data_IF_967567958652
#
_entry.id   IF_967567958652
#
_cell.length_a   1.000
_cell.length_b   1.000
_cell.length_c   1.000
_cell.angle_alpha   90.00
_cell.angle_beta   90.00
_cell.angle_gamma   90.00
#
_symmetry.space_group_name_H-M   'P 1'
#
loop_
_entity.id
_entity.type
_entity.pdbx_description
1 polymer ?
#
# COMPACT_ATOMS: atom_id res chain seq x y z
N UNK A 1 -30.90 39.13 -132.18
CA UNK A 1 -31.36 37.74 -131.49
C UNK A 1 -30.37 36.66 -131.50
N UNK A 2 -30.03 36.02 -132.56
CA UNK A 2 -28.76 34.73 -132.33
C UNK A 2 -27.33 34.88 -131.64
N UNK A 3 -26.86 36.31 -132.22
CA UNK A 3 -25.41 36.87 -131.82
C UNK A 3 -25.29 36.79 -130.34
N UNK A 4 -26.42 38.01 -129.99
CA UNK A 4 -26.44 38.29 -128.61
C UNK A 4 -26.62 36.63 -127.53
N UNK A 5 -27.44 35.15 -128.06
CA UNK A 5 -27.00 34.04 -127.13
C UNK A 5 -25.69 33.26 -127.29
N UNK A 6 -24.83 34.01 -128.86
CA UNK A 6 -23.63 33.22 -128.62
C UNK A 6 -22.68 33.99 -127.98
N UNK A 7 -22.62 35.45 -127.24
CA UNK A 7 -22.19 35.85 -126.75
C UNK A 7 -22.07 35.54 -125.00
N UNK A 8 -23.68 35.03 -124.83
CA UNK A 8 -23.86 34.95 -123.76
C UNK A 8 -23.30 33.36 -123.12
N UNK A 9 -23.50 32.71 -124.62
CA UNK A 9 -22.50 31.07 -123.70
C UNK A 9 -20.99 31.69 -124.38
N UNK A 10 -20.56 32.17 -124.86
CA UNK A 10 -19.28 32.51 -124.60
C UNK A 10 -18.71 32.90 -123.37
N UNK A 11 -19.55 34.09 -123.16
CA UNK A 11 -19.19 34.75 -121.20
C UNK A 11 -19.32 33.54 -120.36
N UNK A 12 -20.25 32.50 -120.64
CA UNK A 12 -20.76 31.39 -119.61
C UNK A 12 -19.70 30.38 -119.42
N UNK A 13 -18.99 29.94 -120.75
CA UNK A 13 -17.33 29.48 -120.78
C UNK A 13 -16.28 30.16 -120.46
N UNK A 14 -16.31 31.41 -120.54
CA UNK A 14 -14.80 31.82 -120.09
C UNK A 14 -15.35 31.79 -118.36
N UNK A 15 -16.53 32.40 -117.96
CA UNK A 15 -16.70 32.04 -116.38
C UNK A 15 -16.24 30.73 -115.77
N UNK A 16 -16.82 29.62 -116.68
CA UNK A 16 -16.49 28.49 -115.87
C UNK A 16 -15.12 28.32 -116.19
N UNK A 17 -14.47 28.76 -116.91
CA UNK A 17 -13.16 28.80 -117.35
C UNK A 17 -12.02 29.26 -116.06
N UNK A 18 -12.56 30.98 -115.71
CA UNK A 18 -11.91 31.29 -114.79
C UNK A 18 -12.30 30.36 -113.29
N UNK A 19 -13.50 30.25 -113.11
CA UNK A 19 -13.71 29.22 -112.07
C UNK A 19 -12.94 27.88 -112.28
N UNK A 20 -12.53 27.49 -113.31
CA UNK A 20 -11.81 26.23 -113.13
C UNK A 20 -10.20 26.61 -112.74
N UNK A 21 -10.02 28.00 -113.41
CA UNK A 21 -8.11 28.23 -113.35
C UNK A 21 -8.20 28.62 -111.50
N UNK A 22 -9.45 29.07 -110.83
CA UNK A 22 -9.00 30.07 -109.81
C UNK A 22 -9.11 28.12 -108.56
N UNK A 23 -9.72 27.36 -109.14
CA UNK A 23 -9.89 26.40 -108.59
C UNK A 23 -8.12 25.68 -108.61
N UNK A 24 -7.99 25.33 -109.30
CA UNK A 24 -6.41 25.19 -109.57
C UNK A 24 -5.20 25.91 -109.29
N UNK A 25 -5.34 27.20 -109.09
CA UNK A 25 -4.43 28.51 -108.64
C UNK A 25 -4.88 28.12 -107.11
N UNK A 26 -5.72 27.59 -106.82
CA UNK A 26 -6.31 27.47 -104.80
C UNK A 26 -5.65 25.97 -104.79
N UNK A 27 -5.45 24.78 -105.52
CA UNK A 27 -5.08 23.86 -105.32
C UNK A 27 -3.45 23.88 -105.30
N UNK A 28 -2.49 24.33 -105.74
CA UNK A 28 -1.72 24.64 -106.52
C UNK A 28 -0.72 25.65 -104.87
N UNK A 29 -1.36 26.26 -104.38
CA UNK A 29 -1.03 27.43 -103.14
C UNK A 29 -1.27 26.35 -101.99
N UNK A 30 -2.26 25.58 -101.64
CA UNK A 30 -2.05 24.60 -100.74
C UNK A 30 -1.14 23.31 -100.85
N UNK A 31 -0.72 22.73 -102.16
CA UNK A 31 0.71 21.94 -101.85
C UNK A 31 1.57 22.96 -102.13
N UNK A 32 1.56 24.00 -102.43
CA UNK A 32 2.86 24.85 -101.84
C UNK A 32 3.19 24.99 -100.22
N UNK A 33 2.20 25.35 -99.88
CA UNK A 33 2.22 25.43 -98.19
C UNK A 33 2.58 24.03 -97.16
N UNK A 34 2.28 22.55 -98.04
CA UNK A 34 2.18 21.37 -97.79
C UNK A 34 3.95 20.98 -97.67
N UNK A 35 4.19 21.58 -98.88
CA UNK A 35 6.02 21.53 -99.31
C UNK A 35 6.35 22.50 -98.16
N UNK A 36 6.32 23.62 -97.96
CA UNK A 36 7.04 24.16 -97.26
C UNK A 36 6.55 23.72 -95.70
N UNK A 37 5.56 23.11 -94.92
CA UNK A 37 5.77 22.87 -93.78
C UNK A 37 6.50 21.76 -93.50
N UNK A 38 6.79 20.61 -94.48
CA UNK A 38 7.82 19.06 -95.19
C UNK A 38 8.80 19.74 -94.67
N UNK A 39 9.49 20.62 -95.64
CA UNK A 39 10.33 21.54 -95.80
C UNK A 39 11.14 22.01 -94.00
N UNK A 40 10.38 22.87 -93.14
CA UNK A 40 10.51 23.06 -92.01
C UNK A 40 10.67 22.05 -91.25
N UNK A 41 10.23 20.87 -91.10
CA UNK A 41 9.82 19.70 -90.90
C UNK A 41 11.37 18.68 -90.51
N UNK A 42 11.77 18.63 -92.16
CA UNK A 42 13.18 18.28 -92.38
C UNK A 42 14.21 18.93 -91.87
N UNK A 43 14.31 20.13 -91.74
CA UNK A 43 15.29 21.01 -91.31
C UNK A 43 15.16 20.64 -89.72
N UNK A 44 14.37 20.29 -89.32
CA UNK A 44 14.92 20.04 -87.86
C UNK A 44 15.34 18.80 -87.49
N UNK A 45 14.70 17.55 -88.80
CA UNK A 45 15.20 16.57 -88.06
C UNK A 45 16.83 16.17 -88.28
N UNK A 46 17.33 17.28 -89.86
CA UNK A 46 18.57 17.15 -90.48
C UNK A 46 19.95 17.25 -89.65
N UNK A 47 19.56 18.26 -88.80
CA UNK A 47 20.25 18.69 -88.04
C UNK A 47 20.61 17.78 -86.48
N UNK A 48 21.54 16.98 -86.10
CA UNK A 48 21.67 16.72 -85.09
C UNK A 48 21.80 17.54 -83.63
N UNK A 49 20.90 17.41 -82.93
CA UNK A 49 20.58 18.45 -81.92
C UNK A 49 21.16 17.74 -81.09
N UNK A 50 22.38 18.06 -79.92
CA UNK A 50 22.83 17.76 -79.17
C UNK A 50 22.02 18.47 -78.04
N UNK A 51 20.93 17.61 -77.40
CA UNK A 51 20.50 17.66 -76.35
C UNK A 51 21.37 17.63 -75.00
N UNK A 52 21.99 18.25 -73.83
CA UNK A 52 22.06 18.21 -72.80
C UNK A 52 21.25 17.87 -71.60
N UNK A 53 20.67 16.92 -71.33
CA UNK A 53 19.87 16.48 -70.25
C UNK A 53 20.68 15.60 -69.08
N UNK A 54 19.50 16.65 -67.88
CA UNK A 54 20.53 16.27 -66.48
C UNK A 54 19.46 15.78 -65.74
N UNK A 55 19.97 13.90 -65.85
CA UNK A 55 18.86 12.97 -64.82
C UNK A 55 19.41 13.14 -63.44
N UNK A 56 18.09 13.18 -62.75
CA UNK A 56 18.93 12.68 -61.24
C UNK A 56 19.01 11.27 -61.03
N UNK A 57 19.96 10.93 -59.52
CA UNK A 57 20.74 9.66 -58.92
C UNK A 57 20.08 8.66 -59.47
N UNK A 58 19.84 7.89 -59.95
CA UNK A 58 19.01 6.59 -60.10
C UNK A 58 17.59 6.41 -61.03
N UNK A 59 17.76 7.33 -62.00
CA UNK A 59 17.00 6.75 -63.35
C UNK A 59 17.57 6.36 -64.32
N UNK A 60 19.07 5.99 -63.94
CA UNK A 60 20.09 5.42 -65.31
C UNK A 60 20.01 3.94 -64.89
N UNK A 61 19.65 3.14 -65.32
CA UNK A 61 20.03 1.75 -65.33
C UNK A 61 21.27 1.39 -65.93
N UNK A 62 22.03 2.05 -66.50
CA UNK A 62 23.31 1.55 -66.86
C UNK A 62 24.32 1.39 -66.24
N UNK A 63 25.17 -0.44 -65.47
CA UNK A 63 25.97 0.04 -64.57
C UNK A 63 27.02 1.29 -64.85
N UNK A 64 27.33 1.84 -63.64
CA UNK A 64 28.16 3.17 -63.82
C UNK A 64 29.94 2.57 -63.18
N UNK A 65 30.38 1.98 -63.85
CA UNK A 65 31.67 0.91 -63.62
C UNK A 65 32.82 1.77 -64.05
N UNK A 66 32.95 2.60 -65.35
CA UNK A 66 33.56 3.51 -66.52
C UNK A 66 34.07 4.66 -65.75
N UNK A 67 34.61 6.18 -65.91
CA UNK A 67 35.17 7.04 -65.24
C UNK A 67 34.28 7.59 -66.85
N UNK A 68 33.99 7.18 -67.49
CA UNK A 68 32.96 7.68 -69.04
C UNK A 68 32.41 6.45 -68.88
N UNK A 69 30.41 7.07 -68.52
CA UNK A 69 29.57 6.00 -68.96
C UNK A 69 29.32 5.89 -70.62
N UNK A 70 29.95 4.73 -71.41
CA UNK A 70 28.86 4.36 -72.53
C UNK A 70 27.60 4.46 -72.96
N UNK A 71 26.88 5.30 -73.19
CA UNK A 71 25.65 5.20 -73.58
C UNK A 71 24.81 4.77 -75.01
N UNK A 72 25.91 4.08 -75.86
CA UNK A 72 25.92 3.72 -76.90
C UNK A 72 24.68 2.79 -76.90
N UNK A 73 24.47 2.26 -75.86
CA UNK A 73 23.05 1.03 -75.96
C UNK A 73 22.22 1.43 -75.39
N UNK A 74 22.15 2.95 -74.65
CA UNK A 74 21.57 3.35 -73.85
C UNK A 74 19.82 3.87 -74.47
N UNK A 75 19.10 3.32 -74.31
CA UNK A 75 17.75 4.24 -74.57
C UNK A 75 17.12 4.92 -73.97
N UNK A 76 16.87 6.21 -74.35
CA UNK A 76 15.86 7.40 -73.78
C UNK A 76 14.42 6.73 -73.96
N UNK A 77 14.11 6.25 -72.99
CA UNK A 77 12.42 6.23 -72.78
C UNK A 77 11.23 7.87 -71.99
N UNK A 78 10.10 7.91 -72.96
CA UNK A 78 9.59 9.00 -72.33
C UNK A 78 9.09 8.39 -70.92
N UNK A 79 9.26 9.88 -70.00
CA UNK A 79 8.68 9.84 -68.88
C UNK A 79 7.31 9.33 -68.80
N UNK A 80 6.60 9.75 -69.74
CA UNK A 80 4.67 9.21 -69.62
C UNK A 80 4.93 7.56 -69.41
N UNK A 81 5.53 6.80 -70.26
CA UNK A 81 5.63 5.44 -70.29
C UNK A 81 5.57 4.83 -69.45
N UNK A 82 6.82 5.53 -68.12
CA UNK A 82 7.30 5.22 -67.33
C UNK A 82 5.98 5.33 -66.59
N UNK A 83 5.88 6.61 -66.35
CA UNK A 83 4.27 6.65 -65.07
C UNK A 83 3.35 6.27 -65.59
N UNK A 84 3.11 5.94 -66.59
CA UNK A 84 2.04 5.01 -67.01
C UNK A 84 1.79 3.67 -66.28
N UNK A 85 2.95 2.96 -66.96
CA UNK A 85 3.11 1.41 -66.42
C UNK A 85 3.50 1.45 -64.98
N UNK A 86 4.50 2.49 -64.28
CA UNK A 86 4.26 2.68 -62.66
C UNK A 86 2.62 2.75 -62.44
N UNK A 87 1.84 3.46 -62.66
CA UNK A 87 0.65 3.20 -62.18
C UNK A 87 -0.03 2.12 -62.13
N UNK A 88 -0.12 0.95 -62.91
CA UNK A 88 -0.02 -0.25 -63.23
C UNK A 88 0.56 -0.89 -62.37
N UNK A 89 1.60 -1.02 -61.70
CA UNK A 89 2.55 -1.63 -61.17
C UNK A 89 2.24 -1.32 -59.73
N UNK A 90 1.80 0.16 -59.30
CA UNK A 90 1.45 0.47 -57.87
C UNK A 90 -0.20 -0.79 -58.06
N UNK A 91 -1.06 -0.12 -58.63
CA UNK A 91 -1.97 -1.31 -59.02
C UNK A 91 -2.14 -2.35 -58.67
N UNK A 92 -1.10 -2.78 -59.29
CA UNK A 92 -0.93 -4.02 -58.98
C UNK A 92 -0.56 -4.65 -57.46
N UNK A 93 0.50 -4.41 -57.20
CA UNK A 93 1.15 -3.69 -55.58
C UNK A 93 0.20 -4.39 -54.74
N UNK A 94 -0.97 -2.83 -54.70
CA UNK A 94 -2.18 -2.38 -54.01
C UNK A 94 -2.96 -3.75 -54.20
N UNK A 95 -3.00 -4.65 -54.98
CA UNK A 95 -3.97 -5.74 -54.89
C UNK A 95 -3.06 -6.82 -54.21
N UNK A 96 -2.05 -6.85 -54.12
CA UNK A 96 -1.14 -7.92 -53.28
C UNK A 96 -1.66 -7.88 -51.88
N UNK A 97 -1.39 -6.40 -51.39
CA UNK A 97 -1.55 -5.88 -50.27
C UNK A 97 -2.62 -6.80 -49.84
N UNK A 98 -3.27 -6.10 -50.35
CA UNK A 98 -4.87 -6.51 -50.08
C UNK A 98 -5.40 -8.08 -49.52
N UNK A 99 -4.92 -8.76 -50.78
CA UNK A 99 -4.70 -10.42 -50.69
C UNK A 99 -4.02 -10.84 -49.30
N UNK A 100 -2.76 -10.26 -48.79
CA UNK A 100 -2.02 -10.60 -47.79
C UNK A 100 -2.34 -9.98 -46.50
N UNK A 101 -3.10 -9.17 -46.85
CA UNK A 101 -4.51 -8.59 -45.43
C UNK A 101 -5.55 -9.56 -45.36
N UNK A 102 -6.18 -9.58 -45.94
CA UNK A 102 -7.19 -11.48 -46.36
C UNK A 102 -6.19 -12.61 -45.84
N UNK A 103 -5.21 -12.55 -46.05
CA UNK A 103 -4.90 -14.38 -46.06
C UNK A 103 -4.13 -13.77 -44.07
N UNK A 104 -4.15 -12.73 -44.42
CA UNK A 104 -3.30 -12.50 -42.19
C UNK A 104 -4.66 -12.84 -41.43
N UNK A 105 -5.84 -11.35 -41.79
CA UNK A 105 -6.94 -11.80 -41.05
C UNK A 105 -7.69 -13.22 -40.65
N UNK A 106 -7.57 -14.27 -42.16
CA UNK A 106 -7.58 -15.63 -42.02
C UNK A 106 -7.02 -16.43 -41.14
N UNK A 107 -5.59 -16.04 -41.38
CA UNK A 107 -4.98 -16.25 -40.42
C UNK A 107 -5.24 -16.71 -38.49
N UNK A 108 -5.49 -15.07 -38.39
CA UNK A 108 -5.71 -14.69 -37.04
C UNK A 108 -7.23 -14.96 -36.39
N UNK A 109 -8.30 -15.42 -37.49
CA UNK A 109 -9.34 -15.92 -37.33
C UNK A 109 -9.24 -18.16 -37.45
N UNK A 110 -8.26 -18.35 -37.91
CA UNK A 110 -8.12 -19.46 -37.52
C UNK A 110 -7.66 -19.80 -36.49
N UNK A 111 -6.58 -19.37 -36.23
CA UNK A 111 -5.50 -19.54 -34.96
C UNK A 111 -6.91 -19.25 -33.37
N UNK A 112 -7.48 -18.50 -33.41
CA UNK A 112 -8.72 -17.66 -32.87
C UNK A 112 -9.97 -19.13 -32.58
N UNK A 113 -10.38 -19.74 -33.63
CA UNK A 113 -11.16 -20.74 -33.87
C UNK A 113 -10.70 -22.20 -33.21
N UNK A 114 -8.79 -22.47 -33.65
CA UNK A 114 -8.46 -23.34 -33.18
C UNK A 114 -8.11 -23.63 -31.33
N UNK A 115 -8.38 -22.10 -30.73
CA UNK A 115 -7.98 -22.33 -29.49
C UNK A 115 -9.53 -21.98 -29.07
N UNK A 116 -10.39 -21.59 -29.28
CA UNK A 116 -11.83 -22.41 -28.74
C UNK A 116 -12.48 -23.64 -28.89
N UNK A 117 -11.96 -24.29 -29.71
CA UNK A 117 -11.76 -25.64 -30.09
C UNK A 117 -11.05 -26.73 -28.91
N UNK A 118 -9.73 -25.95 -28.42
CA UNK A 118 -9.17 -26.53 -27.59
C UNK A 118 -9.65 -26.17 -26.38
N UNK A 119 -10.33 -25.01 -25.89
CA UNK A 119 -11.16 -24.35 -24.75
C UNK A 119 -12.83 -25.02 -24.60
N UNK A 120 -13.30 -25.75 -25.60
CA UNK A 120 -14.61 -26.32 -25.49
C UNK A 120 -14.36 -27.82 -25.46
N UNK A 121 -12.86 -28.45 -25.93
CA UNK A 121 -12.54 -30.00 -25.96
C UNK A 121 -12.12 -29.92 -24.32
N UNK A 122 -11.43 -28.69 -23.55
CA UNK A 122 -11.08 -29.03 -22.14
C UNK A 122 -11.94 -29.03 -21.47
N UNK A 123 -13.23 -27.96 -21.71
CA UNK A 123 -14.35 -28.16 -21.06
C UNK A 123 -15.26 -29.20 -21.25
N UNK A 124 -15.18 -30.01 -22.17
CA UNK A 124 -15.89 -31.54 -22.49
C UNK A 124 -15.53 -32.33 -21.12
N UNK A 125 -13.95 -32.63 -21.37
CA UNK A 125 -13.15 -33.15 -20.54
C UNK A 125 -13.48 -33.31 -19.13
N UNK A 126 -13.57 -31.50 -18.95
CA UNK A 126 -13.74 -31.45 -16.82
C UNK A 126 -15.65 -32.07 -16.85
N UNK A 127 -16.07 -31.60 -17.71
CA UNK A 127 -18.03 -32.38 -17.54
C UNK A 127 -17.77 -34.03 -17.63
N UNK A 128 -17.28 -35.01 -18.60
CA UNK A 128 -16.88 -35.88 -18.56
C UNK A 128 -16.31 -36.80 -17.20
N UNK A 129 -15.19 -35.75 -16.88
CA UNK A 129 -14.46 -36.41 -15.67
C UNK A 129 -15.76 -35.99 -14.17
N UNK A 130 -16.09 -34.66 -13.99
CA UNK A 130 -17.00 -34.76 -13.21
C UNK A 130 -18.42 -35.52 -13.14
N UNK A 131 -18.88 -35.64 -14.50
CA UNK A 131 -19.95 -37.05 -15.15
C UNK A 131 -19.35 -38.21 -14.37
N UNK A 132 -18.25 -39.03 -14.95
CA UNK A 132 -17.73 -40.04 -14.32
C UNK A 132 -17.68 -40.29 -12.67
N UNK A 133 -17.13 -39.17 -12.12
CA UNK A 133 -17.31 -39.05 -10.52
C UNK A 133 -18.08 -39.24 -10.29
N UNK A 134 -19.66 -38.65 -10.22
CA UNK A 134 -21.30 -38.42 -10.39
C UNK A 134 -21.49 -40.01 -10.19
N UNK A 135 -21.14 -40.70 -11.40
CA UNK A 135 -21.39 -42.04 -11.76
C UNK A 135 -21.01 -43.26 -10.79
N UNK A 136 -19.54 -42.92 -10.77
CA UNK A 136 -19.14 -43.62 -9.43
C UNK A 136 -19.26 -43.57 -8.02
N UNK A 137 -19.65 -42.36 -8.00
CA UNK A 137 -20.72 -41.84 -6.53
C UNK A 137 -21.09 -43.22 -6.07
N UNK A 138 -20.53 -44.08 -4.80
CA UNK A 138 -21.33 -44.97 -4.21
C UNK A 138 -22.25 -44.33 -3.11
N UNK A 139 -23.59 -43.69 -3.46
CA UNK A 139 -24.67 -43.35 -2.73
C UNK A 139 -24.59 -44.06 -1.37
N UNK A 140 -24.29 -43.51 -0.39
CA UNK A 140 -23.92 -44.20 1.27
C UNK A 140 -25.51 -43.56 1.53
N UNK A 141 -25.93 -44.50 2.65
CA UNK A 141 -27.36 -43.86 3.88
C UNK A 141 -26.51 -42.32 4.75
N UNK A 142 -25.93 -42.08 4.82
CA UNK A 142 -25.56 -40.33 5.19
C UNK A 142 -25.72 -39.62 3.90
N UNK A 143 -24.81 -39.60 2.63
CA UNK A 143 -25.52 -38.98 1.53
C UNK A 143 -27.02 -38.56 1.43
N UNK A 144 -27.45 -40.09 1.34
CA UNK A 144 -29.25 -40.31 1.04
C UNK A 144 -30.20 -39.09 2.56
N UNK A 145 -29.47 -39.29 3.56
CA UNK A 145 -30.14 -38.50 4.45
C UNK A 145 -29.56 -37.26 4.59
N UNK A 146 -28.46 -36.62 3.89
CA UNK A 146 -28.22 -35.25 3.91
C UNK A 146 -29.37 -34.94 2.66
N UNK A 147 -28.97 -35.39 1.15
CA UNK A 147 -29.81 -35.00 0.10
C UNK A 147 -31.45 -35.01 0.46
N UNK A 148 -31.87 -35.98 1.07
CA UNK A 148 -33.52 -35.85 1.65
C UNK A 148 -33.88 -35.33 2.41
N UNK A 149 -32.83 -33.56 3.23
CA UNK A 149 -32.96 -32.77 3.71
C UNK A 149 -33.90 -32.75 5.06
N UNK A 150 -34.87 -34.22 5.36
CA UNK A 150 -35.61 -34.30 6.59
C UNK A 150 -35.46 -34.53 8.05
N UNK A 151 -33.86 -35.26 7.31
CA UNK A 151 -33.08 -35.71 8.65
C UNK A 151 -32.21 -34.50 9.29
N UNK A 152 -31.69 -33.96 8.75
CA UNK A 152 -30.71 -32.89 8.96
C UNK A 152 -31.28 -31.61 9.74
N UNK A 153 -31.95 -31.24 9.37
CA UNK A 153 -32.50 -30.35 10.38
C UNK A 153 -33.17 -30.62 11.88
N UNK A 154 -33.58 -32.05 11.64
CA UNK A 154 -33.95 -32.95 12.94
C UNK A 154 -32.99 -33.03 13.83
N UNK A 155 -31.76 -33.80 13.19
CA UNK A 155 -30.56 -34.18 13.90
C UNK A 155 -29.63 -32.74 14.19
N UNK A 156 -29.53 -32.04 13.62
CA UNK A 156 -29.19 -30.44 14.31
C UNK A 156 -30.28 -30.03 14.89
N UNK A 157 -31.19 -30.18 15.33
CA UNK A 157 -32.11 -29.70 16.72
C UNK A 157 -31.67 -30.03 17.56
N UNK A 158 -31.30 -31.85 17.60
CA UNK A 158 -31.45 -33.07 18.90
C UNK A 158 -30.13 -32.60 19.04
N UNK A 159 -29.24 -32.32 18.35
CA UNK A 159 -27.59 -31.96 18.80
C UNK A 159 -27.52 -30.74 19.65
N UNK A 160 -28.68 -29.52 19.29
CA UNK A 160 -28.08 -28.31 19.71
C UNK A 160 -29.00 -28.23 21.00
N UNK A 161 -29.82 -29.46 21.13
CA UNK A 161 -30.83 -29.08 22.46
C UNK A 161 -29.87 -30.58 23.70
N UNK A 162 -29.02 -31.32 22.94
CA UNK A 162 -28.12 -32.02 23.69
C UNK A 162 -26.81 -31.23 24.16
N UNK A 163 -26.75 -30.47 23.49
CA UNK A 163 -25.23 -29.60 23.77
C UNK A 163 -26.19 -28.59 24.55
N UNK A 164 -27.29 -27.87 24.79
CA UNK A 164 -27.83 -26.83 25.46
C UNK A 164 -27.54 -27.62 27.05
N UNK A 165 -28.22 -29.17 27.51
CA UNK A 165 -28.50 -29.52 28.28
C UNK A 165 -27.39 -29.81 28.91
N UNK A 166 -26.16 -30.03 28.23
CA UNK A 166 -24.55 -30.32 28.96
C UNK A 166 -24.35 -29.09 29.18
N UNK A 167 -24.20 -28.09 28.64
CA UNK A 167 -24.25 -26.67 28.70
C UNK A 167 -24.33 -25.99 30.38
N UNK A 168 -25.77 -26.33 30.24
CA UNK A 168 -26.59 -25.85 31.54
C UNK A 168 -26.18 -27.12 32.55
N UNK A 169 -25.96 -28.06 32.63
CA UNK A 169 -25.22 -29.07 33.71
C UNK A 169 -24.11 -28.62 34.18
N UNK A 170 -23.26 -28.33 32.83
CA UNK A 170 -21.90 -28.06 33.38
C UNK A 170 -21.85 -26.83 34.25
N UNK A 171 -22.73 -25.50 33.74
CA UNK A 171 -23.06 -24.07 34.67
C UNK A 171 -23.33 -24.90 35.62
N UNK A 172 -24.42 -25.45 36.25
CA UNK A 172 -24.66 -25.54 37.53
C UNK A 172 -23.73 -26.38 38.54
N UNK A 173 -23.01 -27.14 38.09
CA UNK A 173 -22.01 -27.74 38.83
C UNK A 173 -21.13 -26.70 38.70
N UNK A 174 -20.53 -26.29 38.05
CA UNK A 174 -19.64 -25.00 38.23
C UNK A 174 -19.51 -23.73 39.46
N UNK A 175 -21.13 -23.53 39.17
CA UNK A 175 -21.81 -22.53 40.31
C UNK A 175 -21.54 -23.31 41.75
N UNK A 176 -21.91 -24.69 41.98
CA UNK A 176 -21.28 -25.61 43.09
C UNK A 176 -20.26 -25.61 43.56
N UNK A 177 -19.12 -25.94 42.59
CA UNK A 177 -17.76 -25.88 42.50
C UNK A 177 -17.61 -24.60 43.41
N UNK A 178 -17.50 -23.80 42.83
CA UNK A 178 -17.00 -22.26 42.81
C UNK A 178 -17.88 -21.95 44.44
N UNK A 179 -19.00 -21.78 44.43
CA UNK A 179 -19.88 -22.13 46.12
C UNK A 179 -18.93 -22.93 47.23
N UNK A 180 -18.13 -23.97 46.96
CA UNK A 180 -17.48 -24.20 47.88
C UNK A 180 -16.45 -24.02 48.49
N UNK A 181 -15.49 -23.76 46.77
CA UNK A 181 -14.40 -22.74 47.35
C UNK A 181 -14.44 -21.57 48.06
N UNK A 182 -15.28 -20.70 47.59
CA UNK A 182 -15.95 -19.19 48.23
C UNK A 182 -15.74 -19.52 49.73
N UNK A 183 -16.46 -20.87 50.12
CA UNK A 183 -16.76 -20.84 51.67
C UNK A 183 -15.73 -21.26 52.31
N UNK A 184 -14.62 -22.14 51.51
CA UNK A 184 -13.53 -22.60 52.28
C UNK A 184 -12.28 -21.68 51.97
N UNK A 185 -12.42 -20.82 50.69
CA UNK A 185 -11.53 -19.34 51.26
C UNK A 185 -11.98 -18.69 52.58
N UNK A 186 -13.19 -18.84 52.82
CA UNK A 186 -13.64 -17.37 53.97
C UNK A 186 -13.31 -18.34 55.12
N UNK A 187 -13.36 -19.36 54.97
CA UNK A 187 -13.24 -20.31 56.22
C UNK A 187 -11.44 -20.36 56.85
N UNK A 188 -10.57 -19.86 55.89
CA UNK A 188 -9.58 -20.06 55.75
C UNK A 188 -9.08 -18.96 56.14
N UNK A 189 -9.51 -17.71 55.89
CA UNK A 189 -9.35 -16.53 55.76
C UNK A 189 -9.81 -15.74 57.13
N UNK A 190 -11.11 -16.61 57.83
CA UNK A 190 -10.89 -16.46 59.63
C UNK A 190 -10.04 -16.89 60.30
N UNK A 191 -9.50 -18.14 59.66
CA UNK A 191 -8.64 -18.85 60.79
C UNK A 191 -7.18 -18.10 60.49
N UNK A 192 -6.63 -17.74 59.43
CA UNK A 192 -5.98 -17.19 59.23
C UNK A 192 -5.55 -15.43 60.46
N UNK A 193 -6.84 -14.56 60.15
CA UNK A 193 -7.10 -13.61 60.97
C UNK A 193 -7.09 -14.19 62.40
N UNK A 194 -7.57 -15.14 62.71
CA UNK A 194 -7.51 -15.37 64.20
C UNK A 194 -5.80 -15.96 64.79
N UNK A 195 -5.41 -16.56 64.00
CA UNK A 195 -3.80 -16.93 64.07
C UNK A 195 -3.08 -15.96 63.89
N UNK A 196 -3.31 -14.44 63.19
CA UNK A 196 -2.56 -13.24 63.58
C UNK A 196 -2.40 -12.33 64.53
N UNK A 197 -3.94 -12.72 65.12
CA UNK A 197 -4.47 -12.27 67.08
C UNK A 197 -4.00 -13.16 67.49
N UNK A 198 -3.98 -14.32 67.66
CA UNK A 198 -2.99 -15.17 68.53
C UNK A 198 -1.51 -14.66 68.52
N UNK A 199 -1.28 -14.68 67.36
CA UNK A 199 0.53 -14.31 67.20
C UNK A 199 1.05 -12.73 67.56
N UNK A 200 0.16 -11.94 67.48
CA UNK A 200 0.43 -10.69 68.06
C UNK A 200 0.43 -10.66 69.70
N UNK A 201 -0.80 -11.31 70.54
CA UNK A 201 -0.95 -11.76 71.72
C UNK A 201 0.87 -12.34 72.44
N UNK A 202 0.84 -13.55 71.66
CA UNK A 202 1.79 -14.08 72.01
C UNK A 202 3.39 -13.18 71.68
N UNK A 203 3.34 -12.44 71.05
CA UNK A 203 4.53 -11.72 70.38
C UNK A 203 4.46 -9.91 71.69
N UNK A 204 3.56 -9.97 72.31
CA UNK A 204 3.57 -9.15 73.40
C UNK A 204 3.99 -9.64 74.43
N UNK A 205 3.31 -11.14 74.68
CA UNK A 205 3.56 -11.43 76.23
C UNK A 205 5.48 -12.08 75.68
N UNK A 206 5.86 -12.14 74.81
CA UNK A 206 7.28 -12.22 74.84
C UNK A 206 7.96 -11.07 74.84
N UNK A 207 7.51 -9.94 74.63
CA UNK A 207 8.26 -8.79 74.41
C UNK A 207 7.96 -8.41 76.56
N UNK A 208 6.77 -8.43 76.97
CA UNK A 208 6.80 -8.46 78.55
C UNK A 208 7.89 -9.48 79.44
N UNK A 209 7.61 -10.49 78.86
CA UNK A 209 8.56 -11.78 79.50
C UNK A 209 10.42 -11.18 79.00
N UNK A 210 10.64 -11.09 77.90
CA UNK A 210 11.84 -10.37 77.44
C UNK A 210 12.39 -8.84 78.56
N UNK A 211 11.54 -8.19 78.59
CA UNK A 211 11.66 -6.97 79.57
C UNK A 211 11.79 -7.37 80.99
N UNK A 212 11.05 -8.25 81.46
CA UNK A 212 11.19 -8.56 82.69
C UNK A 212 12.40 -9.70 83.25
N UNK A 213 12.67 -10.38 82.04
CA UNK A 213 14.39 -10.95 82.12
C UNK A 213 14.91 -10.21 82.04
N UNK A 214 15.42 -8.96 81.08
CA UNK A 214 16.49 -8.23 81.27
C UNK A 214 16.55 -6.85 82.20
N UNK A 215 15.28 -6.99 82.73
CA UNK A 215 15.22 -6.47 84.30
C UNK A 215 15.53 -7.16 85.76
N UNK A 216 15.74 -8.35 85.86
CA UNK A 216 16.00 -8.93 86.45
C UNK A 216 17.53 -9.53 86.38
N UNK A 217 18.04 -10.04 85.07
CA UNK A 217 19.30 -10.03 84.39
C UNK A 217 20.23 -8.58 85.34
N UNK A 218 19.47 -6.94 84.72
CA UNK A 218 19.76 -6.21 85.26
C UNK A 218 20.51 -5.74 86.62
N UNK A 219 19.30 -6.06 87.53
CA UNK A 219 19.33 -6.22 89.22
C UNK A 219 20.55 -7.42 89.30
N UNK A 220 20.63 -8.36 88.78
CA UNK A 220 21.56 -9.76 89.14
C UNK A 220 23.00 -8.62 88.92
N UNK A 221 23.33 -8.08 87.41
CA UNK A 221 24.10 -7.90 87.11
C UNK A 221 24.72 -6.61 88.04
N UNK A 222 23.70 -5.92 88.60
CA UNK A 222 23.73 -4.60 89.34
C UNK A 222 24.12 -5.20 90.90
N UNK A 223 23.77 -5.95 91.22
CA UNK A 223 24.41 -6.66 92.51
C UNK A 223 25.48 -7.26 92.45
N UNK A 224 25.59 -7.76 91.03
CA UNK A 224 27.05 -8.55 91.26
C UNK A 224 28.53 -7.44 91.08
N UNK A 225 28.06 -6.33 90.38
CA UNK A 225 28.96 -4.80 90.77
C UNK A 225 28.68 -4.06 91.49
N UNK A 226 27.52 -4.53 92.89
CA UNK A 226 27.48 -3.98 94.03
C UNK A 226 27.97 -4.78 94.89
N UNK A 227 28.11 -6.50 94.82
CA UNK A 227 28.54 -7.44 95.42
C UNK A 227 29.70 -7.98 95.06
N UNK A 228 30.80 -7.46 93.84
CA UNK A 228 31.85 -8.09 93.62
C UNK A 228 32.74 -7.26 93.76
N UNK A 229 33.46 -7.01 95.16
CA UNK A 229 34.18 -6.40 96.26
C UNK A 229 34.65 -6.49 97.17
N UNK A 230 35.04 -7.87 97.67
CA UNK A 230 34.72 -8.09 99.29
C UNK A 230 35.95 -7.26 99.81
N UNK A 231 35.18 -6.01 100.36
CA UNK A 231 36.07 -4.54 100.99
C UNK A 231 35.44 -5.03 102.47
N UNK A 232 36.07 -4.38 103.41
CA UNK A 232 35.61 -4.81 104.99
C UNK A 232 34.49 -3.54 104.99
N UNK A 233 33.36 -3.40 106.55
CA UNK A 233 32.97 -2.88 107.03
C UNK A 233 33.49 -1.09 107.26
N UNK A 234 35.09 -0.82 107.06
CA UNK A 234 35.16 0.49 107.55
C UNK A 234 34.97 1.14 105.78
N UNK A 235 35.73 0.90 104.95
CA UNK A 235 35.67 1.05 103.44
C UNK A 235 34.28 1.37 102.92
N UNK A 236 33.54 0.70 103.64
CA UNK A 236 31.81 0.97 103.38
C UNK A 236 31.47 2.40 103.63
N UNK A 237 31.56 2.85 105.17
CA UNK A 237 31.47 3.62 105.62
C UNK A 237 32.07 5.31 105.14
N UNK A 238 33.18 4.91 104.49
CA UNK A 238 33.47 5.83 104.00
C UNK A 238 33.46 6.45 102.74
N UNK A 239 32.84 5.46 101.76
CA UNK A 239 31.90 5.27 100.71
C UNK A 239 30.68 6.03 101.02
N UNK A 240 29.79 5.85 101.78
CA UNK A 240 28.68 5.85 101.82
C UNK A 240 28.91 7.82 102.66
N UNK A 241 29.74 7.92 103.13
CA UNK A 241 30.26 9.48 103.98
C UNK A 241 30.37 10.32 102.70
N UNK A 242 30.83 9.56 101.47
CA UNK A 242 31.33 10.44 99.91
C UNK A 242 29.94 10.99 99.03
N UNK A 243 29.05 9.88 99.48
CA UNK A 243 28.30 9.89 98.22
C UNK A 243 27.13 10.99 99.15
N UNK A 244 27.06 10.65 100.15
CA UNK A 244 26.31 11.67 101.04
C UNK A 244 27.03 12.70 101.19
N UNK A 245 28.02 13.00 101.34
CA UNK A 245 28.37 14.63 100.85
C UNK A 245 28.10 15.57 99.82
N UNK A 246 28.81 14.44 98.72
CA UNK A 246 28.10 14.59 97.65
C UNK A 246 26.93 14.96 97.15
N UNK A 247 25.57 14.11 97.32
CA UNK A 247 24.28 14.30 97.85
C UNK A 247 23.87 15.51 98.26
N UNK A 248 24.62 16.09 99.58
CA UNK A 248 24.21 17.10 100.20
C UNK A 248 24.73 18.04 99.82
N UNK A 249 25.93 18.20 99.06
CA UNK A 249 26.34 19.38 98.22
C UNK A 249 25.51 19.71 96.29
N UNK A 250 24.88 18.88 96.10
CA UNK A 250 23.81 18.77 94.94
C UNK A 250 22.86 19.29 95.52
N UNK A 251 21.97 18.80 96.75
CA UNK A 251 20.65 19.22 97.28
C UNK A 251 21.11 20.63 97.32
N UNK A 252 22.38 21.32 98.34
CA UNK A 252 22.46 22.46 98.55
C UNK A 252 22.32 23.25 97.27
N UNK A 253 22.94 22.98 96.00
CA UNK A 253 23.19 23.82 94.70
C UNK A 253 21.78 23.67 94.47
N UNK A 254 20.82 22.83 94.35
CA UNK A 254 19.99 22.71 93.53
C UNK A 254 18.73 23.65 94.68
N UNK A 255 19.13 23.75 95.58
CA UNK A 255 18.40 24.22 96.70
C UNK A 255 18.75 25.95 96.13
N UNK A 256 19.26 26.19 96.31
CA UNK A 256 20.33 27.88 96.05
C UNK A 256 19.87 28.18 94.34
N UNK A 257 19.68 27.47 93.39
CA UNK A 257 19.13 27.44 92.32
C UNK A 257 17.70 27.46 91.87
N UNK A 258 16.83 26.72 93.29
CA UNK A 258 15.04 27.29 92.99
C UNK A 258 14.96 28.52 93.53
N UNK A 259 16.01 28.84 94.48
CA UNK A 259 15.57 30.53 95.61
C UNK A 259 16.00 31.30 94.12
N UNK A 260 16.98 31.18 93.36
CA UNK A 260 17.20 32.04 92.47
C UNK A 260 16.09 31.87 91.19
N UNK A 261 15.77 30.82 91.04
CA UNK A 261 14.76 30.94 89.96
C UNK A 261 13.32 31.37 90.66
N UNK A 262 13.16 31.31 92.07
CA UNK A 262 11.97 32.25 92.71
C UNK A 262 12.17 33.65 92.49
N UNK A 263 13.33 33.94 92.63
CA UNK A 263 13.53 35.92 92.45
C UNK A 263 13.37 36.16 90.85
N UNK A 264 13.98 35.21 90.02
CA UNK A 264 13.25 35.58 88.55
C UNK A 264 12.04 35.28 88.17
N UNK A 265 11.52 34.66 88.60
CA UNK A 265 9.66 34.45 88.77
C UNK A 265 9.40 35.83 88.94
N UNK A 266 9.55 36.39 90.91
CA UNK A 266 9.00 37.56 91.05
C UNK A 266 9.48 38.75 90.19
N UNK A 267 10.43 38.74 89.76
CA UNK A 267 11.33 39.65 88.63
C UNK A 267 10.06 39.50 87.53
N UNK A 268 10.38 38.39 87.18
CA UNK A 268 9.34 38.54 85.44
C UNK A 268 7.54 38.83 85.62
N UNK A 269 7.43 38.58 86.90
CA UNK A 269 6.12 39.36 87.58
C UNK A 269 5.89 40.39 87.46
N UNK A 270 7.05 41.52 87.93
CA UNK A 270 6.71 42.47 87.97
C UNK A 270 7.42 43.17 87.09
N UNK A 271 7.98 42.54 85.96
CA UNK A 271 7.93 43.25 84.55
C UNK A 271 6.41 43.19 83.92
N UNK A 272 5.88 41.76 84.10
CA UNK A 272 4.72 41.67 83.52
C UNK A 272 3.86 42.44 83.68
N UNK A 273 3.71 42.89 85.28
CA UNK A 273 3.28 44.22 85.90
C UNK A 273 3.23 45.53 85.57
N UNK A 274 4.40 45.96 84.38
CA UNK A 274 4.98 46.95 83.77
C UNK A 274 4.12 46.79 82.51
N UNK A 275 4.20 45.45 81.77
CA UNK A 275 4.25 45.39 80.24
C UNK A 275 2.77 45.09 79.77
N UNK A 276 2.23 44.87 80.71
CA UNK A 276 0.50 44.36 80.60
C UNK A 276 -0.61 45.79 80.52
N UNK A 277 -1.03 46.54 80.28
CA UNK A 277 -2.43 46.92 79.71
C UNK A 277 -3.65 46.83 80.69
N UNK A 278 -3.70 46.63 81.98
CA UNK A 278 -5.31 45.87 82.55
C UNK A 278 -6.22 46.69 82.60
N UNK A 279 -7.07 46.69 81.14
CA UNK A 279 -8.16 46.84 80.48
C UNK A 279 -9.20 46.50 81.94
N UNK A 280 -9.26 47.87 82.28
CA UNK A 280 -11.00 47.98 83.24
C UNK A 280 -12.09 47.60 82.72
N UNK A 281 -12.78 45.97 83.42
CA UNK A 281 -13.74 45.67 82.84
C UNK A 281 -15.13 46.72 83.55
N UNK A 282 -15.67 47.70 82.04
CA UNK A 282 -17.25 48.44 82.82
C UNK A 282 -18.28 47.87 82.61
N UNK A 283 -19.43 47.93 83.48
CA UNK A 283 -20.57 47.38 82.71
C UNK A 283 -21.31 46.82 83.79
N UNK A 284 -21.24 46.56 85.12
CA UNK A 284 -23.24 47.00 85.34
C UNK A 284 -23.19 48.48 85.65
#
# INVERSE_FOLDING_TARGET
ARLAAACDRAAAVVSSIRAALARAQGKVHALEDERNALLRANALTANDVDVMIRLRQGQDEVAGLAAIPDYGEALLVPTRIVESENVGTRRAGRRVARRLERVREARKDLRYRQWMREYAEGRMQDREEWMRDVSLLRVTKELQQFVGGADLAQKQKELTVKTEAQGRYLKTAHRRVMGKQQRAQKRLERTVQSRREENERLLKQVTELEQSVAVRAGIVEARERGAGGGVGPTARADKRMGTLVARSRLVSTAKAQADELDALRAQLAKLRRRTFPMFVAGQT
#
